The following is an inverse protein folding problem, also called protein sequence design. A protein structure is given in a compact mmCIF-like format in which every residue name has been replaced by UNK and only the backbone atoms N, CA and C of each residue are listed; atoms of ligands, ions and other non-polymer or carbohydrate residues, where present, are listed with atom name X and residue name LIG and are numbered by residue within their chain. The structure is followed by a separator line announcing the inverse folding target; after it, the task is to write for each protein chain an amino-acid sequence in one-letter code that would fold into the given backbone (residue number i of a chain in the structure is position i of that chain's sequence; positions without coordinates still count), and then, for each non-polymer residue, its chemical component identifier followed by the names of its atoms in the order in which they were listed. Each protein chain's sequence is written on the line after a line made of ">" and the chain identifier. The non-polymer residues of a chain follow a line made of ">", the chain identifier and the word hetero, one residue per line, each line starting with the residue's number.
data_IF_657357429096
#
_entry.id   IF_657357429096
#
_cell.length_a   1.000
_cell.length_b   1.000
_cell.length_c   1.000
_cell.angle_alpha   90.00
_cell.angle_beta   90.00
_cell.angle_gamma   90.00
#
_symmetry.space_group_name_H-M   'P 1'
#
loop_
_entity.id
_entity.type
_entity.pdbx_description
1 polymer ?
#
# COMPACT_ATOMS: atom_id res chain seq x y z
N UNK A 1 -13.51 -17.64 -5.23
CA UNK A 1 -13.70 -16.67 -6.24
C UNK A 1 -12.51 -17.10 -7.28
N UNK A 2 -13.10 -17.05 -8.43
CA UNK A 2 -11.79 -17.01 -9.53
C UNK A 2 -11.07 -15.99 -9.83
N UNK A 3 -9.51 -15.93 -9.52
CA UNK A 3 -8.23 -15.28 -9.46
C UNK A 3 -8.51 -14.42 -10.90
N UNK A 4 -8.59 -15.08 -11.95
CA UNK A 4 -8.59 -14.22 -13.43
C UNK A 4 -9.55 -14.08 -13.67
N UNK A 5 -11.22 -14.05 -13.42
CA UNK A 5 -12.15 -13.41 -13.34
C UNK A 5 -12.42 -12.35 -12.57
N UNK A 6 -11.62 -12.03 -11.06
CA UNK A 6 -10.99 -10.70 -10.73
C UNK A 6 -10.28 -9.95 -11.11
N UNK A 7 -9.00 -10.44 -11.95
CA UNK A 7 -8.05 -9.81 -12.33
C UNK A 7 -8.81 -9.24 -13.73
N UNK A 8 -9.67 -9.95 -14.69
CA UNK A 8 -10.86 -9.01 -15.98
C UNK A 8 -11.60 -8.19 -15.65
N UNK A 9 -11.56 -8.11 -14.06
CA UNK A 9 -12.93 -7.51 -14.00
C UNK A 9 -12.06 -6.23 -12.69
N UNK A 10 -10.55 -6.05 -12.86
CA UNK A 10 -10.09 -4.67 -12.40
C UNK A 10 -10.05 -4.97 -10.86
N UNK A 11 -10.40 -5.57 -9.84
CA UNK A 11 -10.78 -6.24 -8.92
C UNK A 11 -9.63 -6.47 -8.08
N UNK A 12 -8.50 -7.41 -8.73
CA UNK A 12 -7.03 -7.58 -8.05
C UNK A 12 -6.37 -6.95 -9.03
N UNK A 13 -4.51 -6.67 -8.70
CA UNK A 13 -3.43 -6.31 -9.94
C UNK A 13 -4.36 -5.05 -10.78
N UNK A 14 -3.71 -3.95 -9.87
CA UNK A 14 -4.62 -2.63 -10.77
C UNK A 14 -3.81 -1.48 -10.40
N UNK A 15 -4.49 -0.68 -10.12
CA UNK A 15 -4.02 1.18 -9.52
C UNK A 15 -4.43 1.24 -8.00
N UNK A 16 -2.83 1.93 -7.90
CA UNK A 16 -2.60 2.27 -6.15
C UNK A 16 -2.88 3.93 -6.35
N UNK A 17 -3.09 4.08 -5.13
CA UNK A 17 -3.12 6.03 -5.19
C UNK A 17 -1.59 5.96 -4.30
N UNK A 18 -0.94 6.74 -5.01
CA UNK A 18 0.67 7.20 -4.80
C UNK A 18 0.35 8.95 -5.08
N UNK A 19 1.76 9.41 -4.15
CA UNK A 19 2.08 10.82 -4.56
C UNK A 19 3.62 11.04 -5.53
N UNK A 20 3.32 11.44 -6.52
CA UNK A 20 4.48 11.53 -7.00
C UNK A 20 5.63 12.73 -6.58
N UNK A 21 7.01 13.32 -7.18
CA UNK A 21 7.54 13.73 -6.83
C UNK A 21 7.02 15.61 -6.92
N UNK A 22 6.00 16.09 -7.55
CA UNK A 22 5.69 17.16 -7.22
C UNK A 22 4.81 17.51 -5.97
N UNK A 23 4.45 16.69 -4.85
CA UNK A 23 3.61 16.50 -4.12
C UNK A 23 2.26 16.07 -4.42
N UNK A 24 1.93 15.79 -5.61
CA UNK A 24 0.49 15.26 -6.26
C UNK A 24 0.10 14.03 -6.30
N UNK A 25 -1.63 14.23 -6.03
CA UNK A 25 -1.87 12.56 -5.87
C UNK A 25 -2.07 12.01 -7.27
N UNK A 26 -1.42 11.07 -7.59
CA UNK A 26 -2.25 10.04 -8.58
C UNK A 26 -2.51 8.16 -8.30
N UNK A 27 -3.28 7.88 -9.38
CA UNK A 27 -3.48 6.54 -9.57
C UNK A 27 -2.42 6.10 -10.91
N UNK A 28 -1.29 5.22 -9.94
CA UNK A 28 -0.50 4.64 -10.70
C UNK A 28 -0.99 2.73 -10.91
N UNK A 29 -0.51 2.31 -12.35
CA UNK A 29 -0.87 0.97 -11.94
C UNK A 29 0.01 0.01 -11.81
N UNK A 30 -0.24 -1.25 -11.14
CA UNK A 30 0.91 -1.96 -10.70
C UNK A 30 0.95 -3.51 -11.09
N UNK A 31 1.78 -4.53 -11.20
CA UNK A 31 1.39 -4.96 -12.08
C UNK A 31 0.83 -6.52 -10.86
N UNK A 32 -0.20 -7.02 -11.28
CA UNK A 32 -0.46 -8.64 -10.84
C UNK A 32 0.67 -9.97 -10.69
N UNK A 33 1.39 -9.65 -10.10
CA UNK A 33 2.61 -10.57 -9.13
C UNK A 33 1.79 -12.06 -9.41
N UNK A 34 2.33 -13.06 -9.92
CA UNK A 34 2.03 -14.66 -9.55
C UNK A 34 2.14 -14.23 -7.83
N UNK A 35 1.64 -15.16 -7.00
CA UNK A 35 1.13 -15.92 -6.05
C UNK A 35 2.78 -16.52 -5.33
N UNK A 36 3.40 -16.16 -4.51
CA UNK A 36 4.91 -16.39 -3.95
C UNK A 36 4.27 -17.50 -2.66
N UNK A 37 5.10 -17.87 -2.35
CA UNK A 37 5.48 -19.45 -1.38
C UNK A 37 4.69 -18.49 -0.09
N UNK A 38 3.81 -19.27 0.58
CA UNK A 38 3.42 -18.80 1.76
C UNK A 38 2.20 -17.53 2.02
N UNK A 39 2.52 -16.99 0.50
CA UNK A 39 1.49 -15.51 0.47
C UNK A 39 -0.11 -15.76 0.01
N UNK A 40 -0.71 -15.00 0.35
CA UNK A 40 -1.90 -14.37 0.38
C UNK A 40 -2.29 -13.91 -0.98
N UNK A 41 -3.39 -13.54 -1.71
CA UNK A 41 -3.96 -12.26 -2.40
C UNK A 41 -5.20 -12.25 -1.74
N UNK A 42 -5.22 -11.13 -1.70
CA UNK A 42 -6.32 -10.24 -0.84
C UNK A 42 -6.89 -9.49 -1.74
N UNK A 43 -8.28 -9.42 -2.17
CA UNK A 43 -9.09 -8.12 -2.76
C UNK A 43 -9.99 -7.56 -1.58
N UNK A 44 -8.90 -6.33 -2.16
CA UNK A 44 -9.10 -5.42 -0.62
C UNK A 44 -10.81 -4.62 -0.76
N UNK A 45 -11.15 -5.28 0.20
CA UNK A 45 -12.59 -4.38 0.51
C UNK A 45 -13.09 -3.17 1.21
N UNK A 46 -12.08 -2.90 1.78
CA UNK A 46 -11.88 -1.58 2.25
C UNK A 46 -10.67 -0.66 2.85
N UNK A 47 -10.03 0.60 2.79
CA UNK A 47 -8.88 0.55 3.30
C UNK A 47 -9.29 2.40 3.64
N UNK A 48 -8.64 2.16 5.03
CA UNK A 48 -8.98 3.80 5.86
C UNK A 48 -7.68 4.72 5.38
N UNK A 49 -7.65 6.00 5.14
CA UNK A 49 -6.80 7.04 4.83
C UNK A 49 -6.28 7.17 6.29
N UNK A 50 -5.08 7.76 7.04
CA UNK A 50 -4.48 8.02 8.05
C UNK A 50 -4.28 9.86 8.12
N UNK A 51 -5.31 10.45 9.12
CA UNK A 51 -4.94 11.59 8.68
C UNK A 51 -3.32 12.19 8.95
N UNK A 52 -3.30 11.43 10.48
CA UNK A 52 -1.95 11.96 11.15
C UNK A 52 -0.33 11.23 10.20
N UNK A 53 -0.36 10.18 9.48
CA UNK A 53 0.71 9.66 8.86
C UNK A 53 0.71 9.60 7.42
N UNK A 54 -0.50 9.52 6.39
CA UNK A 54 -0.22 9.76 5.53
C UNK A 54 -0.50 11.21 4.61
N UNK A 55 -1.37 11.70 5.26
CA UNK A 55 -1.51 13.07 5.08
C UNK A 55 -0.62 14.05 5.10
N UNK A 56 0.50 13.62 6.49
CA UNK A 56 1.82 14.16 6.28
C UNK A 56 2.97 14.43 5.58
N UNK A 57 2.50 13.49 4.31
CA UNK A 57 3.09 13.62 3.30
C UNK A 57 3.01 14.14 1.80
N UNK A 58 1.17 14.99 2.20
CA UNK A 58 0.78 15.56 0.83
C UNK A 58 0.95 16.94 0.56
N UNK A 59 1.64 17.25 -0.41
CA UNK A 59 1.41 18.39 -1.08
C UNK A 59 2.86 18.71 -1.28
N UNK A 60 3.41 20.14 -2.06
CA UNK A 60 4.72 20.85 -1.65
C UNK A 60 5.52 20.65 -0.58
N UNK A 61 4.66 21.59 0.51
CA UNK A 61 5.42 21.50 1.86
C UNK A 61 5.04 19.98 2.85
N UNK A 62 5.09 19.24 2.09
CA UNK A 62 4.93 17.77 2.79
C UNK A 62 5.30 17.78 4.37
N UNK A 63 5.07 17.89 5.55
CA UNK A 63 5.40 17.73 6.95
C UNK A 63 6.10 16.62 7.41
N UNK A 64 6.23 15.50 6.43
CA UNK A 64 6.74 14.53 7.21
C UNK A 64 7.76 14.33 7.11
N UNK A 65 9.10 14.36 8.46
CA UNK A 65 9.83 14.07 8.54
C UNK A 65 10.86 13.18 8.06
N UNK A 66 10.37 11.98 7.47
CA UNK A 66 10.80 10.70 6.43
C UNK A 66 11.54 11.44 5.30
N UNK A 67 11.01 12.97 4.69
CA UNK A 67 11.01 13.27 3.68
C UNK A 67 12.45 14.21 3.54
N UNK A 68 12.62 14.44 5.11
CA UNK A 68 13.77 15.78 5.27
C UNK A 68 14.76 15.43 6.24
N UNK A 69 14.28 14.41 6.91
CA UNK A 69 15.99 13.74 8.31
C UNK A 69 16.13 12.32 7.53
N UNK A 70 16.55 11.65 8.43
CA UNK A 70 17.20 10.55 8.53
C UNK A 70 17.33 9.92 10.57
N UNK A 71 16.51 8.81 10.05
CA UNK A 71 16.29 8.15 11.80
C UNK A 71 17.83 7.42 12.28
N UNK A 72 18.51 8.06 12.95
CA UNK A 72 18.78 7.41 13.69
C UNK A 72 19.06 6.32 14.74
N UNK A 73 19.03 4.88 14.68
CA UNK A 73 18.55 3.67 15.72
C UNK A 73 18.97 3.75 16.74
N UNK A 74 20.18 4.28 17.05
CA UNK A 74 21.35 4.13 18.23
C UNK A 74 20.81 5.37 18.84
N UNK A 75 20.58 6.58 18.90
CA UNK A 75 20.09 7.64 19.28
C UNK A 75 18.41 7.89 19.83
N UNK A 76 18.02 7.08 18.37
CA UNK A 76 16.62 7.26 18.56
C UNK A 76 15.61 8.21 18.19
N UNK A 77 16.95 9.44 17.35
CA UNK A 77 16.30 10.68 17.11
C UNK A 77 16.05 10.72 15.64
N UNK A 78 15.65 11.77 15.07
CA UNK A 78 15.88 12.53 14.05
C UNK A 78 16.34 13.37 13.32
N UNK A 79 18.15 12.89 12.81
CA UNK A 79 19.03 14.03 12.73
C UNK A 79 19.51 14.82 11.05
N UNK A 80 20.23 15.71 10.64
CA UNK A 80 20.17 15.85 9.76
C UNK A 80 20.86 14.80 8.60
N UNK A 81 20.66 14.67 7.67
CA UNK A 81 21.09 13.63 6.66
C UNK A 81 20.05 13.64 5.65
N UNK A 82 20.30 12.28 4.58
CA UNK A 82 19.28 12.04 3.62
C UNK A 82 18.05 11.27 3.89
N UNK A 83 17.36 12.26 3.39
CA UNK A 83 15.53 11.69 2.79
C UNK A 83 15.23 10.04 3.38
N UNK A 84 15.33 9.15 3.99
CA UNK A 84 14.83 7.87 4.48
C UNK A 84 13.81 7.54 3.53
N UNK A 85 12.87 8.15 3.17
CA UNK A 85 11.78 8.23 1.80
C UNK A 85 12.06 8.81 0.60
N UNK A 86 11.98 8.55 -0.20
CA UNK A 86 11.38 8.93 -1.61
C UNK A 86 10.70 8.79 -2.73
N UNK A 87 9.86 9.86 -3.26
CA UNK A 87 8.80 9.40 -4.34
C UNK A 87 9.15 8.52 -5.57
N UNK A 88 8.26 8.12 -6.45
CA UNK A 88 6.93 8.01 -5.88
C UNK A 88 6.60 7.52 -4.99
N UNK A 89 5.64 7.77 -3.56
CA UNK A 89 5.07 7.32 -2.72
C UNK A 89 3.80 6.75 -2.67
N UNK A 90 3.74 5.22 -2.12
CA UNK A 90 2.78 4.39 -2.36
C UNK A 90 2.00 4.04 -0.52
N UNK A 91 0.83 4.92 -0.79
CA UNK A 91 0.35 4.45 0.80
C UNK A 91 -0.74 3.29 1.26
N UNK A 92 -0.98 2.87 2.17
CA UNK A 92 -2.11 1.77 2.42
C UNK A 92 -1.55 0.89 3.82
N UNK A 93 -1.82 0.92 4.97
CA UNK A 93 -1.53 0.72 5.83
C UNK A 93 -2.81 -0.19 7.15
N UNK A 94 -3.66 0.49 6.59
CA UNK A 94 -5.13 0.14 7.23
C UNK A 94 -5.64 -0.48 5.79
N UNK A 95 -5.81 -1.67 5.99
CA UNK A 95 -6.74 -2.04 5.10
C UNK A 95 -7.46 -3.82 5.33
N UNK A 96 -8.87 -3.93 5.08
CA UNK A 96 -9.39 -5.20 5.16
C UNK A 96 -10.05 -5.55 4.07
N UNK A 97 -9.92 -7.13 3.48
CA UNK A 97 -9.78 -7.53 2.47
C UNK A 97 -10.54 -8.88 2.53
N UNK A 98 -10.69 -9.83 1.55
CA UNK A 98 -11.00 -11.37 1.90
C UNK A 98 -9.88 -11.44 0.74
N UNK A 99 -9.28 -13.15 1.70
CA UNK A 99 -8.31 -13.97 0.49
C UNK A 99 -9.19 -14.79 -0.60
N UNK A 100 -8.50 -14.34 -1.72
CA UNK A 100 -8.91 -14.61 -2.78
C UNK A 100 -8.19 -16.11 -3.33
N UNK A 101 -6.96 -16.08 -2.83
CA UNK A 101 -5.67 -16.83 -3.61
C UNK A 101 -5.18 -17.00 -2.01
N UNK A 102 -4.58 -18.68 -1.96
CA UNK A 102 -3.78 -18.83 -0.65
C UNK A 102 -2.74 -20.26 -0.84
N UNK A 103 -1.47 -19.86 -0.24
CA UNK A 103 -0.81 -20.70 -0.41
C UNK A 103 -0.13 -20.73 0.95
N UNK A 104 -1.26 -20.62 2.12
CA UNK A 104 -0.46 -20.47 3.06
C UNK A 104 -1.74 -21.49 4.72
N UNK A 105 -1.03 -22.48 5.24
CA UNK A 105 -1.78 -23.08 6.03
C UNK A 105 -2.51 -22.66 6.92
N UNK A 106 -3.36 -22.59 7.37
CA UNK A 106 -4.62 -21.77 8.15
C UNK A 106 -5.29 -20.51 7.75
N UNK A 107 -4.98 -20.49 7.01
CA UNK A 107 -6.34 -19.02 6.39
C UNK A 107 -6.50 -19.55 4.72
N UNK A 108 -7.62 -19.99 4.88
CA UNK A 108 -8.46 -20.21 3.30
C UNK A 108 -8.98 -19.14 2.35
N UNK A 109 -9.34 -19.70 1.48
CA UNK A 109 -9.94 -18.54 0.35
C UNK A 109 -11.15 -18.36 1.30
N UNK A 110 -11.55 -17.37 0.91
CA UNK A 110 -13.09 -16.62 1.45
C UNK A 110 -12.98 -15.78 2.50
N UNK A 111 -11.20 -15.94 3.61
CA UNK A 111 -11.12 -15.73 4.69
C UNK A 111 -11.31 -13.75 4.72
N UNK A 112 -11.73 -13.51 5.57
CA UNK A 112 -11.52 -11.79 5.95
C UNK A 112 -10.64 -11.60 6.93
N UNK A 113 -9.60 -10.02 6.49
CA UNK A 113 -8.54 -10.34 6.94
C UNK A 113 -8.60 -8.86 6.92
N UNK A 114 -7.56 -8.14 8.22
CA UNK A 114 -7.24 -6.93 8.29
C UNK A 114 -5.75 -6.95 8.43
N UNK A 115 -5.18 -6.16 7.80
CA UNK A 115 -3.55 -5.27 8.32
C UNK A 115 -3.19 -4.74 7.28
N UNK A 116 -2.04 -4.48 6.75
CA UNK A 116 -1.47 -3.27 6.14
C UNK A 116 -0.81 -3.96 4.89
N UNK A 117 -1.17 -3.41 4.13
CA UNK A 117 -0.93 -3.42 2.16
C UNK A 117 -1.59 -2.04 1.49
N UNK A 118 -1.20 -1.21 0.43
CA UNK A 118 -1.45 -0.83 -0.16
C UNK A 118 -2.64 -0.56 -0.32
N UNK A 119 -3.29 0.88 -0.92
CA UNK A 119 -5.00 1.09 -1.18
C UNK A 119 -4.76 0.55 -2.81
N UNK A 120 -5.59 0.11 -3.00
CA UNK A 120 -6.23 -0.59 -4.13
C UNK A 120 -7.29 0.39 -4.93
N UNK A 121 -7.13 0.52 -5.86
CA UNK A 121 -8.23 1.55 -6.82
C UNK A 121 -8.48 0.44 -7.78
N UNK A 122 -9.71 -0.22 -7.58
CA UNK A 122 -10.14 -0.68 -9.02
C UNK A 122 -10.50 -0.14 -10.04
N UNK A 123 -10.20 -1.03 -11.17
CA UNK A 123 -10.35 -0.40 -12.52
C UNK A 123 -11.53 -0.70 -13.44
N UNK A 124 -12.46 -0.55 -12.83
CA UNK A 124 -13.71 -0.91 -13.64
C UNK A 124 -15.08 -0.42 -12.67
#
# INVERSE_FOLDING_TARGET
>A
MDTEALAAAGQIGGRTVQINERGEVECASYPLAALDDGCLRIRTVRSAISPGTEMTFYGKEATNVYLHKTWNEELRLFVKGAPSISYPIVFGYRAAGEVVESDRAGVPVGSRVYGNWRHTEYTT
#
